data_IF_223433474282
#
_entry.id   IF_223433474282
#
_cell.length_a   1.000
_cell.length_b   1.000
_cell.length_c   1.000
_cell.angle_alpha   90.00
_cell.angle_beta   90.00
_cell.angle_gamma   90.00
#
_symmetry.space_group_name_H-M   'P 1'
#
loop_
_entity.id
_entity.type
_entity.pdbx_description
1 polymer ?
#
# COMPACT_ATOMS: atom_id res chain seq x y z
N UNK A 1 -35.00 -32.22 13.56
CA UNK A 1 -34.35 -32.01 12.17
C UNK A 1 -33.15 -30.82 12.80
N UNK A 2 -31.92 -31.40 13.25
CA UNK A 2 -30.95 -31.05 13.75
C UNK A 2 -30.68 -30.25 12.65
N UNK A 3 -30.40 -28.84 13.32
CA UNK A 3 -29.97 -27.90 12.51
C UNK A 3 -28.12 -28.40 12.04
N UNK A 4 -27.82 -28.33 11.09
CA UNK A 4 -26.39 -28.42 10.91
C UNK A 4 -25.46 -27.72 11.26
N UNK A 5 -24.28 -27.66 11.93
CA UNK A 5 -23.24 -26.44 12.50
C UNK A 5 -22.95 -26.01 11.03
N UNK A 6 -23.26 -24.69 10.94
CA UNK A 6 -22.17 -24.32 9.73
C UNK A 6 -20.83 -24.26 9.86
N UNK A 7 -20.23 -25.07 9.20
CA UNK A 7 -18.98 -25.41 8.93
C UNK A 7 -18.22 -23.58 8.95
N UNK A 8 -16.88 -23.28 9.12
CA UNK A 8 -16.36 -22.71 9.24
C UNK A 8 -16.06 -22.30 8.00
N UNK A 9 -16.61 -21.06 7.15
CA UNK A 9 -16.67 -19.91 5.52
C UNK A 9 -15.04 -20.47 5.04
N UNK A 10 -15.54 -21.24 3.95
CA UNK A 10 -14.24 -21.18 2.63
C UNK A 10 -13.87 -20.04 2.25
N UNK A 11 -14.54 -18.90 3.14
CA UNK A 11 -14.39 -17.86 2.43
C UNK A 11 -12.69 -16.98 3.06
N UNK A 12 -11.62 -17.72 3.44
CA UNK A 12 -10.22 -17.18 4.13
C UNK A 12 -9.34 -17.59 3.18
N UNK A 13 -9.91 -18.44 1.80
CA UNK A 13 -8.48 -18.85 1.13
C UNK A 13 -8.07 -17.82 -0.17
N UNK A 14 -8.90 -16.76 -0.21
CA UNK A 14 -9.16 -15.98 -0.55
C UNK A 14 -9.00 -14.45 -0.60
N UNK A 15 -8.35 -13.52 -0.59
CA UNK A 15 -8.21 -11.61 -0.77
C UNK A 15 -8.39 -10.92 -1.83
N UNK A 16 -9.63 -10.62 -2.19
CA UNK A 16 -9.75 -10.04 -3.70
C UNK A 16 -9.24 -10.80 -4.68
N UNK A 17 -9.34 -12.05 -5.15
CA UNK A 17 -9.21 -13.19 -5.61
C UNK A 17 -7.38 -13.22 -5.89
N UNK A 18 -6.38 -12.85 -4.73
CA UNK A 18 -5.25 -13.18 -4.76
C UNK A 18 -5.41 -14.91 -3.61
N UNK A 19 -4.76 -15.89 -3.40
CA UNK A 19 -4.70 -17.11 -2.50
C UNK A 19 -3.94 -16.61 -1.53
N UNK A 20 -4.63 -16.89 -0.29
CA UNK A 20 -3.71 -16.02 0.71
C UNK A 20 -2.65 -17.21 1.11
N UNK A 21 -2.76 -18.17 0.28
CA UNK A 21 -1.37 -19.02 0.53
C UNK A 21 -0.38 -18.52 -0.26
N UNK A 22 -0.61 -17.48 -1.40
CA UNK A 22 0.72 -17.01 -2.10
C UNK A 22 0.90 -15.25 -1.38
N UNK A 23 0.00 -15.42 -1.06
CA UNK A 23 0.01 -13.72 0.31
C UNK A 23 0.83 -13.96 1.25
N UNK A 24 0.76 -15.49 1.62
CA UNK A 24 1.44 -15.52 3.11
C UNK A 24 2.95 -15.92 2.69
N UNK A 25 3.38 -16.44 1.43
CA UNK A 25 4.40 -16.72 1.12
C UNK A 25 5.08 -15.45 1.19
N UNK A 26 6.71 -15.67 1.72
CA UNK A 26 7.65 -14.68 1.98
C UNK A 26 8.42 -14.24 0.68
N UNK A 27 8.36 -14.62 -0.16
CA UNK A 27 9.81 -14.77 -1.00
C UNK A 27 9.29 -14.08 -2.50
N UNK A 28 7.67 -14.35 -2.76
CA UNK A 28 7.22 -13.75 -4.00
C UNK A 28 6.42 -12.14 -3.88
N UNK A 29 6.74 -11.06 -5.16
CA UNK A 29 5.88 -9.96 -5.18
C UNK A 29 4.56 -10.60 -5.49
N UNK A 30 3.73 -9.63 -4.96
CA UNK A 30 2.21 -9.74 -5.02
C UNK A 30 1.82 -8.76 -6.16
N UNK A 31 1.14 -9.43 -7.17
CA UNK A 31 0.72 -8.14 -8.00
C UNK A 31 -0.53 -7.34 -8.32
N UNK A 32 -0.05 -6.80 -7.03
CA UNK A 32 -1.46 -5.76 -6.51
C UNK A 32 -2.37 -5.47 -7.73
N UNK A 33 -3.60 -5.39 -7.31
CA UNK A 33 -4.66 -4.85 -8.62
C UNK A 33 -4.20 -3.21 -8.07
N UNK A 34 -4.47 -2.41 -9.26
CA UNK A 34 -4.74 -0.86 -9.28
C UNK A 34 -5.60 -0.28 -8.10
N UNK A 35 -6.63 -0.67 -8.00
CA UNK A 35 -7.38 -0.69 -6.95
C UNK A 35 -6.98 -0.38 -5.46
N UNK A 36 -6.09 -1.63 -4.99
CA UNK A 36 -4.94 -1.96 -3.85
C UNK A 36 -4.33 -1.09 -3.89
N UNK A 37 -3.08 -0.88 -4.86
CA UNK A 37 -2.65 0.16 -4.84
C UNK A 37 -2.62 1.48 -4.38
N UNK A 38 -4.07 2.08 -5.07
CA UNK A 38 -4.57 2.64 -4.58
C UNK A 38 -4.71 3.70 -3.39
N UNK A 39 -5.30 2.27 -2.73
CA UNK A 39 -5.38 2.12 -0.96
C UNK A 39 -3.86 2.85 -0.56
N UNK A 40 -2.97 1.70 -0.85
CA UNK A 40 -1.63 2.20 -0.26
C UNK A 40 -0.87 3.49 -0.64
N UNK A 41 -1.25 4.05 -1.96
CA UNK A 41 -0.89 5.12 -1.86
C UNK A 41 -1.50 6.10 -1.27
N UNK A 42 -2.96 6.07 -1.33
CA UNK A 42 -3.01 7.14 -0.13
C UNK A 42 -2.94 6.97 1.40
N UNK A 43 -2.90 5.95 1.73
CA UNK A 43 -2.26 5.37 3.49
C UNK A 43 -1.39 5.84 3.36
N UNK A 44 -0.04 6.08 2.52
CA UNK A 44 1.36 6.09 2.55
C UNK A 44 1.41 7.62 2.70
N UNK A 45 0.69 8.72 1.73
CA UNK A 45 0.35 9.92 1.36
C UNK A 45 -0.03 10.33 2.74
N UNK A 46 -0.89 9.98 3.28
CA UNK A 46 -1.52 10.99 4.41
C UNK A 46 -0.56 10.57 5.68
N UNK A 47 -0.27 9.22 6.19
CA UNK A 47 0.65 9.41 7.08
C UNK A 47 1.64 9.67 6.99
N UNK A 48 2.13 10.08 6.13
CA UNK A 48 3.82 10.35 5.37
C UNK A 48 4.58 9.51 5.69
N UNK A 49 4.91 8.24 5.18
CA UNK A 49 5.29 7.08 5.32
C UNK A 49 6.00 7.57 4.14
N UNK A 50 7.77 6.77 4.79
CA UNK A 50 8.92 7.04 3.89
C UNK A 50 9.59 6.09 3.57
N UNK A 51 9.42 5.81 4.55
CA UNK A 51 10.84 4.62 5.42
C UNK A 51 10.30 3.90 6.16
N UNK A 52 11.33 2.45 7.15
CA UNK A 52 10.40 1.10 7.48
C UNK A 52 9.73 1.29 9.15
N UNK A 53 10.33 2.29 9.71
CA UNK A 53 9.89 3.09 10.57
C UNK A 53 8.80 3.98 10.93
N UNK A 54 8.29 4.09 9.69
CA UNK A 54 7.09 4.66 9.47
C UNK A 54 5.43 3.74 9.39
N UNK A 55 6.20 2.39 8.59
CA UNK A 55 4.89 1.62 8.30
C UNK A 55 3.87 1.07 9.30
N UNK A 56 3.94 1.14 10.48
CA UNK A 56 2.87 0.99 10.96
C UNK A 56 1.88 2.37 11.93
N UNK A 57 2.32 3.08 10.77
CA UNK A 57 1.40 4.85 10.84
C UNK A 57 -0.25 4.52 10.52
N UNK A 58 -0.80 4.25 11.50
CA UNK A 58 -2.65 4.09 10.79
C UNK A 58 -2.78 2.59 10.63
N UNK A 59 -2.37 1.99 10.77
CA UNK A 59 -2.47 0.00 10.69
C UNK A 59 -3.61 -0.12 10.58
N UNK A 60 -4.56 0.15 11.62
CA UNK A 60 -6.00 -0.02 11.78
C UNK A 60 -6.67 0.55 10.24
N UNK A 61 -6.54 1.69 10.26
CA UNK A 61 -7.20 2.30 9.36
C UNK A 61 -7.36 2.00 8.05
N UNK A 62 -5.75 1.20 7.48
CA UNK A 62 -5.13 0.84 6.38
C UNK A 62 -6.22 -0.78 6.16
N UNK A 63 -5.96 -1.36 7.32
CA UNK A 63 -6.69 -2.94 7.58
C UNK A 63 -8.45 -2.67 7.44
N UNK A 64 -8.55 -1.67 7.90
CA UNK A 64 -10.54 -1.29 7.74
C UNK A 64 -10.46 -1.23 6.15
N UNK A 65 -9.35 -0.17 5.61
CA UNK A 65 -9.92 0.53 3.82
C UNK A 65 -9.33 -0.61 3.57
N UNK A 66 -8.87 -1.97 3.82
CA UNK A 66 -8.68 -3.59 2.93
C UNK A 66 -10.03 -4.28 2.93
N UNK A 67 -10.74 -4.28 3.98
CA UNK A 67 -12.04 -4.69 4.20
C UNK A 67 -11.89 -5.97 4.84
N UNK A 68 -10.58 -6.16 5.99
CA UNK A 68 -10.66 -7.34 6.36
C UNK A 68 -10.40 -6.97 8.20
N UNK A 69 -10.97 -6.13 8.48
CA UNK A 69 -11.36 -5.81 9.65
C UNK A 69 -11.63 -7.37 10.43
N UNK A 70 -12.85 -7.97 9.98
CA UNK A 70 -13.43 -9.14 10.57
C UNK A 70 -13.12 -10.30 10.43
N UNK A 71 -11.84 -10.60 9.86
CA UNK A 71 -11.12 -11.71 9.27
C UNK A 71 -10.49 -12.39 10.25
N UNK A 72 -10.32 -13.50 10.53
CA UNK A 72 -9.34 -14.28 11.52
C UNK A 72 -7.94 -13.70 10.99
N UNK A 73 -7.49 -13.84 12.64
CA UNK A 73 -6.10 -12.70 12.86
C UNK A 73 -4.63 -13.60 11.98
N UNK A 74 -5.02 -14.66 11.95
CA UNK A 74 -4.15 -15.06 10.55
C UNK A 74 -4.14 -14.92 9.47
N UNK A 75 -5.30 -14.49 8.90
CA UNK A 75 -5.66 -13.68 7.57
C UNK A 75 -5.07 -12.57 7.39
N UNK A 76 -5.58 -11.44 8.56
CA UNK A 76 -5.27 -10.35 8.35
C UNK A 76 -3.49 -10.35 8.49
N UNK A 77 -2.66 -10.97 9.80
CA UNK A 77 -1.14 -10.99 9.20
C UNK A 77 -1.04 -11.35 8.07
N UNK A 78 -1.36 -12.23 7.54
CA UNK A 78 -0.92 -12.63 6.15
C UNK A 78 -0.97 -11.38 5.10
N UNK A 79 -2.39 -10.66 4.69
CA UNK A 79 -2.70 -9.45 4.31
C UNK A 79 -1.56 -8.51 4.51
N UNK A 80 -1.56 -7.98 5.54
CA UNK A 80 -0.86 -6.35 5.96
C UNK A 80 0.73 -6.95 5.90
N UNK A 81 1.21 -8.02 5.95
CA UNK A 81 2.43 -8.21 5.84
C UNK A 81 2.80 -7.92 4.51
N UNK A 82 2.20 -8.24 3.44
CA UNK A 82 2.77 -8.04 1.84
C UNK A 82 2.13 -6.86 1.96
N UNK A 83 1.07 -6.12 2.53
CA UNK A 83 0.94 -5.08 1.84
C UNK A 83 1.83 -3.94 2.75
N UNK A 84 2.33 -3.71 4.12
CA UNK A 84 3.84 -3.37 4.11
C UNK A 84 4.65 -3.42 3.74
N UNK A 85 4.92 -5.11 3.16
CA UNK A 85 6.12 -5.40 1.75
C UNK A 85 6.42 -4.31 0.75
N UNK A 86 4.49 -4.48 0.15
CA UNK A 86 4.92 -3.68 -1.12
C UNK A 86 4.88 -2.27 -0.86
N UNK A 87 4.18 -1.35 0.30
CA UNK A 87 4.25 0.36 0.57
C UNK A 87 6.19 0.57 0.79
N UNK A 88 6.83 -0.76 1.34
CA UNK A 88 8.09 -0.38 1.85
C UNK A 88 8.73 -0.16 0.48
N UNK A 89 8.96 -1.40 -0.23
CA UNK A 89 9.20 -0.71 -1.81
C UNK A 89 9.04 0.08 -2.52
N UNK A 90 7.41 0.54 -2.58
CA UNK A 90 7.17 1.83 -3.19
C UNK A 90 8.11 2.78 -2.75
N UNK A 91 8.19 3.11 -1.53
CA UNK A 91 8.45 4.16 -1.00
C UNK A 91 10.31 3.96 -0.44
N UNK A 92 10.62 2.98 -0.47
CA UNK A 92 12.29 3.18 -0.60
C UNK A 92 12.93 3.41 -2.11
N UNK A 93 12.25 2.37 -2.78
CA UNK A 93 12.70 2.15 -4.17
C UNK A 93 11.93 2.78 -5.36
N UNK A 94 11.02 2.65 -5.77
CA UNK A 94 10.34 2.65 -6.73
C UNK A 94 9.80 4.47 -6.45
N UNK A 95 9.00 4.96 -5.69
CA UNK A 95 9.13 6.22 -5.70
C UNK A 95 10.26 7.34 -5.47
N UNK A 96 11.46 6.82 -5.65
CA UNK A 96 12.43 7.90 -5.74
C UNK A 96 13.00 7.53 -6.85
N UNK A 97 13.12 6.43 -8.06
CA UNK A 97 13.42 6.58 -8.97
C UNK A 97 12.61 7.52 -10.03
N UNK A 98 14.06 7.91 -11.07
CA UNK A 98 13.42 9.33 -12.04
C UNK A 98 12.36 9.16 -12.31
N UNK A 99 12.15 7.82 -12.95
CA UNK A 99 11.01 7.71 -14.04
C UNK A 99 9.40 7.60 -12.93
N UNK A 100 9.41 7.63 -11.95
CA UNK A 100 8.41 7.55 -11.16
C UNK A 100 8.24 8.04 -9.42
N UNK A 101 9.16 9.18 -10.06
CA UNK A 101 9.89 10.05 -8.86
C UNK A 101 7.99 10.51 -8.27
N UNK A 102 8.18 10.50 -7.15
CA UNK A 102 6.71 10.90 -6.64
C UNK A 102 7.29 11.80 -5.04
N UNK A 103 8.02 10.96 -4.46
CA UNK A 103 8.96 11.75 -3.28
C UNK A 103 10.13 12.17 -3.51
N UNK A 104 10.01 13.52 -2.98
CA UNK A 104 11.29 14.93 -3.21
C UNK A 104 11.85 14.36 -2.24
N UNK A 105 13.19 14.74 -2.18
CA UNK A 105 14.36 14.75 -1.20
C UNK A 105 14.19 16.03 -0.69
N UNK A 106 14.30 16.27 0.81
CA UNK A 106 14.24 17.84 1.22
C UNK A 106 16.18 18.49 0.91
N UNK A 107 16.21 19.27 1.64
CA UNK A 107 17.94 20.07 1.86
C UNK A 107 18.39 19.34 3.28
N UNK A 108 17.40 18.38 4.20
CA UNK A 108 17.83 17.77 5.38
C UNK A 108 18.28 16.27 5.11
N UNK A 109 19.64 15.82 5.98
CA UNK A 109 20.11 14.84 5.85
C UNK A 109 19.77 13.92 7.10
N UNK A 110 19.78 12.85 6.92
CA UNK A 110 19.13 12.16 8.25
C UNK A 110 20.63 11.74 9.01
N UNK A 111 20.87 10.86 9.77
CA UNK A 111 22.36 10.40 10.55
C UNK A 111 22.82 9.77 9.72
N UNK A 112 22.58 9.20 9.02
CA UNK A 112 23.10 8.21 8.36
C UNK A 112 24.06 8.76 7.39
N UNK A 113 23.71 10.11 6.66
CA UNK A 113 23.97 11.27 5.30
C UNK A 113 23.12 10.57 4.22
N UNK A 114 22.01 9.97 4.63
CA UNK A 114 21.21 10.42 3.00
C UNK A 114 20.01 11.17 3.26
N UNK A 115 19.35 11.41 2.24
CA UNK A 115 18.71 12.87 1.94
C UNK A 115 17.23 12.17 2.77
N UNK A 116 16.59 13.47 3.85
CA UNK A 116 15.08 12.83 3.78
C UNK A 116 14.26 13.36 2.99
N UNK A 117 13.67 12.05 3.11
CA UNK A 117 12.43 11.83 1.66
C UNK A 117 11.23 12.99 2.24
N UNK A 118 10.04 13.38 1.55
CA UNK A 118 8.71 13.25 1.75
C UNK A 118 7.62 13.24 0.56
N UNK A 119 6.28 13.42 1.59
CA UNK A 119 5.54 13.25 0.34
C UNK A 119 4.84 14.97 -0.42
N UNK A 120 5.38 15.03 -1.36
CA UNK A 120 4.92 16.92 -1.55
C UNK A 120 3.36 17.13 -1.16
N UNK A 121 3.03 18.64 -0.61
CA UNK A 121 1.69 18.84 0.08
C UNK A 121 0.73 18.13 -1.25
N UNK A 122 0.80 18.44 -2.67
CA UNK A 122 0.30 17.95 -3.75
C UNK A 122 -0.06 16.85 -4.04
N UNK A 123 0.73 15.73 -3.21
CA UNK A 123 0.79 14.42 -3.60
C UNK A 123 -0.96 14.04 -3.12
N UNK A 124 -1.38 14.25 -1.54
CA UNK A 124 -2.99 14.66 -1.33
C UNK A 124 -3.86 15.20 -2.21
N UNK A 125 -3.27 16.08 -3.49
CA UNK A 125 -4.49 16.17 -4.50
C UNK A 125 -4.84 15.37 -5.07
N UNK A 126 -3.10 15.28 -5.76
CA UNK A 126 -3.59 13.66 -7.01
C UNK A 126 -4.50 13.16 -6.70
N UNK A 127 -4.28 12.05 -4.98
CA UNK A 127 -5.16 11.44 -4.53
C UNK A 127 -7.02 11.34 -4.43
N UNK A 128 -7.53 13.04 -4.58
CA UNK A 128 -8.77 13.64 -4.32
C UNK A 128 -9.77 12.75 -5.40
N UNK A 129 -10.63 12.22 -5.32
CA UNK A 129 -11.97 12.02 -5.60
C UNK A 129 -12.61 12.08 -6.48
N UNK A 130 -12.20 12.90 -7.95
CA UNK A 130 -12.78 12.56 -9.58
C UNK A 130 -12.30 11.15 -9.80
N UNK A 131 -11.78 10.26 -9.00
CA UNK A 131 -10.88 9.12 -9.47
C UNK A 131 -12.10 7.91 -9.63
N UNK A 132 -13.12 8.31 -10.74
CA UNK A 132 -13.41 7.30 -11.61
C UNK A 132 -13.00 7.06 -12.89
N UNK A 133 -11.92 7.98 -12.75
CA UNK A 133 -11.31 7.90 -14.19
C UNK A 133 -10.65 8.64 -14.05
N UNK A 134 -9.16 8.56 -13.27
CA UNK A 134 -7.71 9.07 -13.49
C UNK A 134 -7.13 7.70 -13.49
N UNK A 135 -6.44 7.82 -14.79
CA UNK A 135 -5.35 7.06 -15.69
C UNK A 135 -4.36 7.16 -14.63
N UNK A 136 -3.99 6.14 -14.28
CA UNK A 136 -2.81 5.70 -13.87
C UNK A 136 -1.44 6.66 -15.03
N UNK A 137 -1.67 7.74 -15.89
CA UNK A 137 -0.58 7.93 -16.45
C UNK A 137 0.36 8.99 -16.64
N UNK A 138 0.14 9.59 -15.40
CA UNK A 138 1.10 9.96 -14.25
C UNK A 138 2.30 9.56 -14.21
N UNK A 139 2.21 8.12 -13.35
CA UNK A 139 3.40 7.30 -13.22
C UNK A 139 4.48 6.49 -14.31
N UNK A 140 3.92 6.79 -15.81
CA UNK A 140 4.44 6.00 -16.99
C UNK A 140 4.84 7.41 -17.85
N UNK A 141 4.85 8.80 -17.56
CA UNK A 141 5.31 9.40 -18.60
C UNK A 141 4.97 11.32 -18.51
N UNK A 142 6.57 11.53 -17.90
CA UNK A 142 7.01 12.77 -17.89
C UNK A 142 6.55 13.79 -17.54
N UNK A 143 7.34 14.17 -16.12
CA UNK A 143 7.41 15.74 -15.54
C UNK A 143 7.87 16.46 -16.69
N UNK A 144 6.43 17.11 -16.94
CA UNK A 144 6.56 18.15 -17.96
C UNK A 144 7.11 19.39 -16.93
N UNK A 145 8.03 20.18 -17.63
CA UNK A 145 8.70 21.16 -16.74
C UNK A 145 7.81 22.40 -16.85
N UNK A 146 7.82 22.80 -15.39
CA UNK A 146 7.76 24.35 -15.24
C UNK A 146 8.26 24.54 -13.66
#
# INVERSE_FOLDING_TARGET
MSRTPRTPRDDDSHFRGYKIERVSQSSKRVDWEASDLKIFYYHMARYQITSREDLQRGFDELTRNLGIMDRSESYKKAVMNKALSSIHYHVTKKFREPRTQVLVPINELDPAGDYVWKWPRYSRQWLRDDWGEIRILFLMGRIATF
#
